data_IF_387875735291
#
_entry.id   IF_387875735291
#
_cell.length_a   1.000
_cell.length_b   1.000
_cell.length_c   1.000
_cell.angle_alpha   90.00
_cell.angle_beta   90.00
_cell.angle_gamma   90.00
#
_symmetry.space_group_name_H-M   'P 1'
#
loop_
_entity.id
_entity.type
_entity.pdbx_description
1 polymer ?
#
# COMPACT_ATOMS: atom_id res chain seq x y z
N UNK A 1 -43.84 -12.73 -16.34
CA UNK A 1 -42.35 -12.51 -15.81
C UNK A 1 -42.27 -11.14 -15.09
N UNK A 2 -42.61 -10.69 -14.11
CA UNK A 2 -42.40 -9.90 -13.22
C UNK A 2 -41.13 -9.24 -12.91
N UNK A 3 -40.98 -8.23 -13.96
CA UNK A 3 -39.91 -7.29 -13.38
C UNK A 3 -39.68 -6.72 -12.44
N UNK A 4 -38.28 -7.53 -11.38
CA UNK A 4 -38.11 -7.50 -10.36
C UNK A 4 -37.70 -6.41 -10.30
N UNK A 5 -38.10 -4.89 -9.79
CA UNK A 5 -37.32 -3.81 -9.72
C UNK A 5 -36.85 -3.60 -8.24
N UNK A 6 -35.26 -4.14 -8.84
CA UNK A 6 -34.11 -3.62 -8.09
C UNK A 6 -34.18 -2.03 -7.20
N UNK A 7 -35.26 -1.91 -6.18
CA UNK A 7 -34.92 -0.80 -5.39
C UNK A 7 -33.72 -0.51 -4.85
N UNK A 8 -33.10 0.68 -4.98
CA UNK A 8 -31.82 1.12 -4.98
C UNK A 8 -32.25 1.50 -3.93
N UNK A 9 -31.23 0.87 -2.74
CA UNK A 9 -31.14 1.46 -1.82
C UNK A 9 -30.69 2.76 -1.00
N UNK A 10 -31.16 3.80 -0.47
CA UNK A 10 -30.78 4.81 -0.29
C UNK A 10 -29.31 5.12 0.54
N UNK A 11 -28.66 5.85 -0.31
CA UNK A 11 -27.51 6.03 0.40
C UNK A 11 -27.33 7.47 1.46
N UNK A 12 -26.45 7.19 2.74
CA UNK A 12 -25.88 7.93 3.37
C UNK A 12 -25.90 9.54 2.54
N UNK A 13 -26.21 10.71 3.09
CA UNK A 13 -26.07 11.98 2.28
C UNK A 13 -25.19 12.43 1.78
N UNK A 14 -24.86 12.58 0.89
CA UNK A 14 -22.78 12.94 0.22
C UNK A 14 -22.34 11.55 -0.43
N UNK A 15 -23.03 10.60 -0.14
CA UNK A 15 -22.22 9.63 -0.67
C UNK A 15 -23.01 9.00 -2.26
N UNK A 16 -22.10 8.31 -3.45
CA UNK A 16 -22.23 7.86 -4.48
C UNK A 16 -22.34 6.63 -4.53
N UNK A 17 -22.47 5.65 -5.50
CA UNK A 17 -21.79 4.78 -5.89
C UNK A 17 -23.38 3.29 -5.70
N UNK A 18 -23.12 2.38 -5.47
CA UNK A 18 -23.35 1.39 -5.31
C UNK A 18 -23.36 0.55 -4.11
N UNK A 19 -24.33 -0.45 -3.26
CA UNK A 19 -24.23 -1.11 -2.16
C UNK A 19 -25.10 -2.12 -2.02
N UNK A 20 -25.14 -3.55 -1.83
CA UNK A 20 -25.76 -4.43 -1.31
C UNK A 20 -26.70 -4.54 -0.45
N UNK A 21 -27.76 -5.11 -0.08
CA UNK A 21 -28.47 -5.27 1.44
C UNK A 21 -27.71 -5.25 2.52
N UNK A 22 -26.99 -6.40 2.30
CA UNK A 22 -26.11 -7.33 3.37
C UNK A 22 -24.51 -6.35 3.86
N UNK A 23 -24.68 -5.14 2.80
CA UNK A 23 -23.54 -4.20 3.35
C UNK A 23 -24.00 -2.83 3.76
N UNK A 24 -24.85 -2.67 3.86
CA UNK A 24 -25.59 -1.36 4.21
C UNK A 24 -24.58 -0.99 5.00
N UNK A 25 -24.73 -2.11 6.17
CA UNK A 25 -23.81 -1.30 7.77
C UNK A 25 -22.60 -0.40 7.41
N UNK A 26 -22.27 -1.58 5.87
CA UNK A 26 -20.85 -0.32 5.73
C UNK A 26 -20.62 0.81 5.17
N UNK A 27 -22.06 1.06 4.35
CA UNK A 27 -22.43 1.93 3.60
C UNK A 27 -22.66 3.21 4.61
N UNK A 28 -23.24 3.12 5.64
CA UNK A 28 -23.20 3.96 6.79
C UNK A 28 -22.04 4.16 7.28
N UNK A 29 -21.12 3.26 7.73
CA UNK A 29 -20.05 3.76 8.31
C UNK A 29 -18.94 4.81 7.61
N UNK A 30 -18.86 4.43 6.40
CA UNK A 30 -18.26 5.00 5.43
C UNK A 30 -18.68 6.41 5.11
N UNK A 31 -20.38 6.46 5.34
CA UNK A 31 -20.75 8.26 5.20
C UNK A 31 -20.49 8.82 6.40
N UNK A 32 -20.55 7.84 7.60
CA UNK A 32 -20.49 8.38 8.82
C UNK A 32 -18.65 9.23 9.08
N UNK A 33 -17.84 8.40 8.45
CA UNK A 33 -16.27 8.43 8.79
C UNK A 33 -15.49 9.28 7.71
N UNK A 34 -16.23 9.05 6.40
CA UNK A 34 -15.46 9.92 5.52
C UNK A 34 -16.46 11.30 5.15
N UNK A 35 -17.88 11.39 5.42
CA UNK A 35 -18.48 12.79 5.13
C UNK A 35 -17.77 13.66 6.08
N UNK A 36 -17.54 13.36 7.65
CA UNK A 36 -17.00 14.06 8.27
C UNK A 36 -15.09 14.98 8.37
N UNK A 37 -15.38 16.11 7.63
CA UNK A 37 -14.34 16.57 7.29
C UNK A 37 -13.75 17.50 5.60
N UNK A 38 -12.84 18.13 5.36
CA UNK A 38 -12.29 18.11 4.27
C UNK A 38 -12.14 16.99 2.86
N UNK A 39 -12.00 17.08 1.83
CA UNK A 39 -11.34 16.30 1.26
C UNK A 39 -12.63 15.07 1.06
N UNK A 40 -11.90 13.65 0.22
CA UNK A 40 -12.84 12.55 -0.19
C UNK A 40 -12.32 11.44 -0.10
N UNK A 41 -12.99 10.52 -0.26
CA UNK A 41 -12.59 8.66 -0.45
C UNK A 41 -13.22 8.35 -1.07
N UNK A 42 -12.97 6.99 -1.29
CA UNK A 42 -13.41 5.85 -2.18
C UNK A 42 -13.18 4.29 -1.27
N UNK A 43 -14.46 3.69 -1.63
CA UNK A 43 -14.11 2.34 -0.58
C UNK A 43 -14.89 0.93 -1.80
N UNK A 44 -14.07 0.58 -2.08
CA UNK A 44 -15.14 -0.80 -2.88
C UNK A 44 -14.45 -1.95 -2.57
N UNK A 45 -15.35 -2.99 -2.17
CA UNK A 45 -15.57 -4.43 -1.17
C UNK A 45 -16.09 -5.21 -2.29
N UNK A 46 -15.49 -6.51 -2.47
CA UNK A 46 -15.63 -7.53 -3.54
C UNK A 46 -15.59 -8.78 -2.41
N UNK A 47 -16.76 -9.76 -3.01
CA UNK A 47 -16.88 -10.84 -2.15
C UNK A 47 -17.35 -11.90 -3.62
N UNK A 48 -16.03 -13.14 -3.28
CA UNK A 48 -15.99 -13.94 -4.49
C UNK A 48 -15.83 -13.77 -5.80
N UNK A 49 -15.10 -12.07 -5.90
CA UNK A 49 -15.17 -12.05 -7.30
C UNK A 49 -16.36 -11.07 -7.55
N UNK A 50 -17.91 -10.63 -7.10
CA UNK A 50 -18.90 -9.96 -7.14
C UNK A 50 -18.40 -8.45 -6.16
N UNK A 51 -18.89 -7.43 -7.18
CA UNK A 51 -18.45 -5.98 -6.20
C UNK A 51 -20.10 -5.68 -5.64
N UNK A 52 -19.89 -5.99 -4.09
CA UNK A 52 -21.01 -5.92 -3.04
C UNK A 52 -20.98 -4.58 -2.82
N UNK A 53 -20.58 -3.85 -2.58
CA UNK A 53 -20.12 -2.57 -2.23
C UNK A 53 -19.25 -1.08 -3.23
N UNK A 54 -19.62 -0.33 -3.23
CA UNK A 54 -18.65 1.00 -4.24
C UNK A 54 -19.25 1.95 -4.29
N UNK A 55 -18.43 2.38 -3.17
CA UNK A 55 -19.34 4.00 -2.57
C UNK A 55 -17.94 5.17 -2.72
N UNK A 56 -18.01 6.59 -3.34
CA UNK A 56 -17.41 7.12 -3.22
C UNK A 56 -17.69 8.45 -2.37
N UNK A 57 -16.97 9.65 -1.96
CA UNK A 57 -17.73 10.86 -1.23
C UNK A 57 -16.46 12.00 -0.93
N UNK A 58 -17.28 13.08 -1.00
CA UNK A 58 -16.37 14.13 -1.03
C UNK A 58 -15.30 14.63 -2.20
N UNK A 59 -14.45 15.14 -2.08
CA UNK A 59 -13.99 16.56 -3.32
C UNK A 59 -12.66 15.86 -3.37
N UNK A 60 -12.08 15.57 -4.60
CA UNK A 60 -10.48 15.47 -4.69
C UNK A 60 -9.54 16.40 -4.62
N UNK A 61 -10.16 17.45 -4.95
CA UNK A 61 -9.47 18.59 -4.60
C UNK A 61 -9.35 19.64 -3.62
N UNK A 62 -8.78 20.77 -3.23
CA UNK A 62 -8.67 21.69 -1.93
C UNK A 62 -9.73 23.12 -2.09
N UNK A 63 -10.11 23.42 -3.62
CA UNK A 63 -10.97 23.88 -3.91
C UNK A 63 -13.08 23.44 -3.83
N UNK A 64 -12.61 22.08 -3.61
CA UNK A 64 -14.07 21.54 -3.95
C UNK A 64 -14.94 22.35 -5.08
N UNK A 65 -13.94 22.07 -6.37
CA UNK A 65 -14.32 22.05 -7.34
C UNK A 65 -14.67 20.71 -8.44
N UNK A 66 -13.30 19.67 -7.97
CA UNK A 66 -13.67 18.75 -8.32
C UNK A 66 -14.05 17.64 -7.55
N UNK A 67 -15.72 16.81 -7.79
CA UNK A 67 -15.60 15.77 -6.91
C UNK A 67 -15.02 14.77 -7.25
N UNK A 68 -14.95 13.56 -5.54
CA UNK A 68 -14.06 12.55 -5.69
C UNK A 68 -15.08 11.34 -7.44
N UNK A 69 -14.44 10.64 -8.04
CA UNK A 69 -15.13 9.77 -8.38
C UNK A 69 -14.60 8.17 -8.51
N UNK A 70 -15.31 7.68 -8.38
CA UNK A 70 -14.36 6.03 -9.18
C UNK A 70 -13.03 5.69 -9.27
N UNK A 71 -12.92 6.72 -10.49
CA UNK A 71 -11.34 6.94 -11.15
C UNK A 71 -10.57 7.46 -10.16
N UNK A 72 -11.16 8.69 -9.68
CA UNK A 72 -9.95 9.09 -8.41
C UNK A 72 -9.03 8.38 -7.76
N UNK A 73 -7.55 8.81 -8.16
CA UNK A 73 -6.37 8.04 -7.81
C UNK A 73 -6.06 9.04 -6.58
N UNK A 74 -5.64 8.13 -5.67
CA UNK A 74 -5.16 9.02 -3.94
C UNK A 74 -3.59 8.50 -3.80
N UNK A 75 -2.43 9.44 -3.80
CA UNK A 75 -1.66 9.44 -3.06
C UNK A 75 -1.68 8.18 -2.36
N UNK A 76 -1.14 6.74 -1.84
CA UNK A 76 -1.77 5.33 -1.28
C UNK A 76 -0.73 5.34 0.03
N UNK A 77 0.89 5.97 -0.36
CA UNK A 77 1.57 5.49 0.61
C UNK A 77 2.62 4.67 0.89
N UNK A 78 2.30 3.65 2.08
CA UNK A 78 3.05 2.21 1.87
C UNK A 78 2.24 0.91 1.64
N UNK A 79 0.99 1.57 0.95
CA UNK A 79 -0.15 0.73 0.09
C UNK A 79 -0.01 0.00 -0.89
N UNK A 80 1.31 0.94 -1.67
CA UNK A 80 2.04 0.62 -2.99
C UNK A 80 2.75 -0.07 -2.68
N UNK A 81 3.48 -0.70 -1.12
CA UNK A 81 3.92 -2.19 -1.00
C UNK A 81 3.22 -2.87 -1.90
N UNK A 82 2.10 -3.98 -1.36
CA UNK A 82 1.21 -4.46 -1.81
C UNK A 82 1.36 -4.51 -2.76
N UNK A 83 0.89 -4.03 -3.78
CA UNK A 83 1.14 -3.78 -5.80
C UNK A 83 2.33 -3.83 -5.76
N UNK A 84 3.45 -3.45 -5.42
CA UNK A 84 4.75 -3.72 -5.41
C UNK A 84 5.41 -5.40 -5.25
N UNK A 85 4.93 -5.86 -4.33
CA UNK A 85 5.23 -7.22 -3.62
C UNK A 85 4.35 -8.20 -5.28
N UNK A 86 3.47 -7.39 -5.43
CA UNK A 86 2.76 -8.77 -5.87
C UNK A 86 3.23 -8.91 -7.36
N UNK A 87 4.22 -7.73 -8.22
CA UNK A 87 5.17 -7.89 -8.94
C UNK A 87 6.14 -8.98 -8.75
N UNK A 88 6.79 -8.78 -7.52
CA UNK A 88 8.32 -9.95 -7.45
C UNK A 88 7.58 -11.20 -7.24
N UNK A 89 6.24 -11.22 -6.72
CA UNK A 89 5.34 -12.76 -6.77
C UNK A 89 5.24 -13.33 -8.15
N UNK A 90 4.66 -12.53 -9.22
CA UNK A 90 4.46 -12.84 -10.56
C UNK A 90 6.00 -12.96 -11.41
N UNK A 91 6.94 -12.27 -10.66
CA UNK A 91 8.26 -12.51 -11.53
C UNK A 91 8.67 -14.01 -10.63
N UNK A 92 8.35 -14.63 -9.78
CA UNK A 92 8.85 -16.06 -8.66
C UNK A 92 8.27 -17.11 -9.63
N UNK A 93 6.84 -16.17 -9.61
CA UNK A 93 5.61 -17.67 -10.26
C UNK A 93 6.41 -18.12 -11.79
N UNK A 94 6.95 -16.95 -12.44
CA UNK A 94 8.11 -17.18 -13.91
C UNK A 94 9.29 -17.89 -13.74
N UNK A 95 9.71 -17.96 -12.92
CA UNK A 95 11.18 -18.61 -12.42
C UNK A 95 12.58 -16.98 -12.85
N UNK A 96 11.66 -16.46 -12.63
CA UNK A 96 12.71 -15.34 -12.64
C UNK A 96 13.59 -15.03 -11.28
N UNK A 97 12.68 -14.93 -10.63
CA UNK A 97 13.68 -15.26 -9.03
C UNK A 97 13.34 -16.27 -7.79
N UNK A 98 13.66 -16.66 -6.70
CA UNK A 98 13.19 -17.87 -5.85
C UNK A 98 13.50 -17.03 -4.68
N UNK A 99 12.22 -16.82 -3.91
CA UNK A 99 12.33 -16.55 -2.53
C UNK A 99 13.81 -16.77 -1.61
N UNK A 100 13.96 -17.65 -1.48
CA UNK A 100 15.30 -18.23 -0.46
C UNK A 100 16.29 -17.86 -1.06
N UNK A 101 16.77 -17.41 -2.74
CA UNK A 101 17.98 -17.43 -3.28
C UNK A 101 18.14 -15.86 -2.71
N UNK A 102 19.59 -15.38 -2.43
CA UNK A 102 20.31 -14.62 -2.06
C UNK A 102 19.98 -13.51 -2.99
N UNK A 103 19.69 -12.26 -2.64
CA UNK A 103 19.37 -11.42 -4.06
C UNK A 103 20.82 -11.12 -4.65
N UNK A 104 21.96 -10.66 -4.11
CA UNK A 104 23.50 -10.77 -4.89
C UNK A 104 23.46 -11.57 -5.73
N UNK A 105 22.35 -12.96 -5.81
CA UNK A 105 22.37 -13.75 -7.24
C UNK A 105 21.81 -13.49 -8.51
N UNK A 106 20.74 -12.17 -8.53
CA UNK A 106 20.29 -11.37 -9.42
C UNK A 106 20.89 -10.06 -9.32
N UNK A 107 21.36 -9.43 -8.83
CA UNK A 107 21.81 -8.23 -8.01
C UNK A 107 23.34 -8.24 -7.68
N UNK A 108 24.34 -8.34 -8.00
CA UNK A 108 25.91 -9.11 -7.50
C UNK A 108 26.22 -7.80 -6.55
N UNK A 109 26.37 -6.15 -7.43
CA UNK A 109 26.41 -5.22 -6.44
C UNK A 109 25.91 -5.36 -4.88
N UNK A 110 24.81 -5.88 -4.72
CA UNK A 110 23.98 -5.74 -3.38
C UNK A 110 24.85 -7.00 -2.61
N UNK A 111 25.96 -7.72 -3.03
CA UNK A 111 26.74 -8.20 -2.26
C UNK A 111 27.52 -7.41 -0.99
N UNK A 112 27.99 -6.16 -1.49
CA UNK A 112 28.90 -5.91 -0.56
C UNK A 112 28.12 -5.25 0.62
N UNK A 113 29.63 -5.24 1.60
CA UNK A 113 28.98 -4.73 2.78
C UNK A 113 28.17 -5.88 4.24
N UNK A 114 28.35 -6.86 3.79
CA UNK A 114 27.70 -7.97 4.67
C UNK A 114 26.22 -8.36 3.95
N UNK A 115 26.03 -8.14 3.25
CA UNK A 115 24.91 -9.10 2.72
C UNK A 115 24.75 -9.98 1.90
N UNK A 116 25.33 -10.29 1.17
CA UNK A 116 25.81 -11.65 0.34
C UNK A 116 24.58 -12.78 0.36
N UNK A 117 24.05 -13.03 1.99
CA UNK A 117 23.67 -14.07 2.11
C UNK A 117 21.84 -13.36 2.65
N UNK A 118 21.96 -12.47 2.10
CA UNK A 118 20.50 -11.37 2.13
C UNK A 118 19.06 -12.26 1.38
N UNK A 119 18.30 -12.92 1.05
CA UNK A 119 17.60 -13.30 0.64
C UNK A 119 16.36 -12.62 0.43
N UNK A 120 15.61 -12.86 -1.48
CA UNK A 120 14.27 -12.22 -1.52
C UNK A 120 13.49 -12.45 -0.39
N UNK A 121 13.04 -13.31 0.51
CA UNK A 121 12.40 -13.75 1.56
C UNK A 121 12.64 -12.80 2.88
N UNK A 122 13.95 -12.29 3.12
CA UNK A 122 14.51 -11.26 3.64
C UNK A 122 14.01 -9.84 3.95
N UNK A 123 14.25 -9.58 2.33
CA UNK A 123 13.38 -8.19 1.56
C UNK A 123 11.94 -8.19 2.31
N UNK A 124 11.76 -9.00 1.57
CA UNK A 124 9.83 -8.92 1.67
C UNK A 124 9.24 -9.30 2.96
N UNK A 125 10.36 -9.99 4.03
CA UNK A 125 9.68 -9.71 5.38
C UNK A 125 10.66 -8.39 6.58
N UNK A 126 11.10 -7.59 6.02
CA UNK A 126 11.90 -6.54 6.51
C UNK A 126 13.19 -6.80 7.33
N UNK A 127 14.13 -7.85 6.89
CA UNK A 127 14.84 -8.12 7.35
C UNK A 127 16.23 -7.82 6.26
N UNK A 128 16.47 -7.29 5.63
CA UNK A 128 17.48 -7.11 4.80
C UNK A 128 18.55 -5.77 5.35
N UNK A 129 18.15 -5.48 6.66
CA UNK A 129 19.02 -4.37 7.46
C UNK A 129 18.85 -3.31 6.64
N UNK A 130 18.57 -2.51 5.86
CA UNK A 130 18.12 -1.42 4.87
C UNK A 130 17.20 -0.52 5.21
N UNK A 131 16.78 -0.47 6.38
CA UNK A 131 15.41 0.26 6.87
C UNK A 131 15.52 1.31 6.99
N UNK A 132 17.03 2.43 7.13
CA UNK A 132 16.92 3.56 7.33
C UNK A 132 17.52 4.55 6.07
N UNK A 133 16.82 5.49 5.67
CA UNK A 133 16.42 6.25 4.47
C UNK A 133 17.93 7.06 4.75
N UNK A 134 17.34 7.64 5.74
CA UNK A 134 18.30 8.57 6.05
C UNK A 134 19.93 8.64 6.28
N UNK A 135 20.43 6.89 6.04
CA UNK A 135 21.35 6.56 5.58
C UNK A 135 22.06 6.26 4.72
N UNK A 136 20.98 7.16 3.16
CA UNK A 136 21.03 6.68 2.01
C UNK A 136 20.79 7.89 1.21
N UNK A 137 20.06 8.78 2.19
CA UNK A 137 19.30 10.20 1.72
C UNK A 137 20.11 11.49 2.04
N UNK A 138 20.94 12.31 2.07
CA UNK A 138 21.44 13.86 2.45
C UNK A 138 20.37 14.43 2.37
N UNK A 139 19.49 15.26 1.09
CA UNK A 139 18.62 15.98 0.65
C UNK A 139 17.41 15.03 -0.31
N UNK A 140 16.47 16.23 -0.06
CA UNK A 140 15.12 15.44 -0.82
C UNK A 140 15.23 15.20 -2.19
N UNK A 141 15.85 16.09 -3.23
CA UNK A 141 16.25 15.59 -4.46
C UNK A 141 16.77 14.14 -4.64
N UNK A 142 17.91 13.64 -3.68
CA UNK A 142 18.57 12.74 -3.78
C UNK A 142 17.30 11.14 -3.76
N UNK A 143 16.01 11.83 -3.02
CA UNK A 143 14.81 11.14 -3.27
C UNK A 143 14.53 10.61 -4.49
N UNK A 144 14.49 11.66 -5.67
CA UNK A 144 13.99 11.71 -7.13
C UNK A 144 14.74 10.72 -7.66
N UNK A 145 16.21 10.85 -8.00
CA UNK A 145 16.97 9.62 -8.33
C UNK A 145 16.71 8.40 -7.75
N UNK A 146 15.82 7.12 -8.56
CA UNK A 146 15.43 5.37 -7.95
C UNK A 146 16.78 5.24 -7.88
N UNK A 147 17.43 5.59 -9.36
CA UNK A 147 18.82 4.78 -9.56
C UNK A 147 19.74 4.78 -8.78
N UNK A 148 19.63 6.08 -8.39
CA UNK A 148 21.23 6.78 -7.89
C UNK A 148 20.95 5.47 -6.12
N UNK A 149 19.44 5.97 -5.66
CA UNK A 149 19.00 5.07 -4.08
C UNK A 149 19.43 3.56 -4.59
N UNK A 150 18.99 3.50 -5.11
CA UNK A 150 19.02 2.03 -5.65
C UNK A 150 20.87 1.45 -5.16
N UNK A 151 21.91 2.53 -6.16
CA UNK A 151 22.83 1.98 -6.08
C UNK A 151 23.46 2.34 -4.69
N UNK A 152 23.46 3.25 -3.69
CA UNK A 152 23.47 3.89 -2.78
C UNK A 152 23.19 2.49 -1.70
N UNK A 153 21.88 1.96 -1.50
CA UNK A 153 21.55 0.61 -1.29
C UNK A 153 22.08 -0.56 -0.72
N UNK A 154 22.62 -0.95 -2.52
CA UNK A 154 23.48 -1.69 -2.70
C UNK A 154 24.85 -1.53 -2.02
N UNK A 155 25.70 -0.49 -2.50
CA UNK A 155 26.61 -0.09 -1.74
C UNK A 155 26.78 -0.20 -0.23
N UNK A 156 25.49 0.46 0.70
CA UNK A 156 25.40 -0.39 2.41
C UNK A 156 25.91 -1.15 2.69
N UNK A 157 26.99 -0.74 3.66
CA UNK A 157 26.98 -1.80 4.51
C UNK A 157 26.06 -2.27 5.50
N UNK A 158 25.58 -3.08 6.14
CA UNK A 158 24.72 -3.29 7.38
C UNK A 158 25.22 -4.83 8.04
N UNK A 159 24.48 -4.89 9.34
CA UNK A 159 24.67 -6.70 9.68
C UNK A 159 23.31 -7.32 9.20
N UNK A 160 23.62 -7.70 8.14
CA UNK A 160 22.47 -8.92 7.58
C UNK A 160 22.85 -10.45 7.38
N UNK A 161 21.71 -10.96 7.38
CA UNK A 161 19.85 -10.36 7.74
C UNK A 161 20.25 -10.48 9.29
N UNK A 162 18.37 -9.79 9.05
CA UNK A 162 18.92 -9.74 10.79
C UNK A 162 17.43 -10.55 11.47
N UNK A 163 17.62 -11.08 12.41
CA UNK A 163 16.89 -11.73 12.64
C UNK A 163 15.33 -11.20 13.63
N UNK A 164 15.09 -9.45 13.29
CA UNK A 164 14.10 -8.89 13.82
C UNK A 164 13.70 -8.36 12.87
N UNK A 165 12.95 -8.35 12.07
CA UNK A 165 12.09 -7.22 11.14
C UNK A 165 12.59 -5.95 11.58
N UNK A 166 12.82 -4.72 11.05
CA UNK A 166 13.01 -3.71 10.79
C UNK A 166 12.19 -2.73 9.83
N UNK A 167 11.27 -2.14 9.81
CA UNK A 167 10.39 -1.72 8.56
C UNK A 167 10.85 -0.90 7.95
N UNK A 168 11.42 -1.50 6.38
CA UNK A 168 11.80 -0.38 5.66
C UNK A 168 10.68 0.68 4.89
N UNK A 169 10.35 1.33 5.41
CA UNK A 169 9.36 2.33 5.41
C UNK A 169 9.09 2.89 3.70
N UNK A 170 10.99 4.01 3.09
CA UNK A 170 10.54 4.08 2.47
C UNK A 170 11.40 3.12 1.49
N UNK A 171 13.02 2.55 2.22
CA UNK A 171 13.71 1.91 1.50
C UNK A 171 13.24 0.57 0.38
N UNK A 172 12.26 -0.15 0.72
CA UNK A 172 11.99 -0.79 0.65
C UNK A 172 11.51 -1.21 -0.94
N UNK A 173 10.54 -0.26 -1.27
CA UNK A 173 10.76 0.59 -2.60
C UNK A 173 11.74 0.18 -3.45
N UNK A 174 12.89 0.91 -3.37
CA UNK A 174 13.79 0.73 -4.55
C UNK A 174 14.82 -0.57 -4.46
N UNK A 175 14.81 -1.29 -3.25
CA UNK A 175 15.30 -2.26 -3.24
C UNK A 175 14.32 -3.65 -4.11
N UNK A 176 13.00 -3.10 -3.70
CA UNK A 176 12.17 -4.27 -4.74
C UNK A 176 12.53 -3.45 -6.05
N UNK A 177 12.30 -2.44 -6.90
CA UNK A 177 12.34 -1.83 -7.86
C UNK A 177 13.95 -2.47 -8.24
N UNK A 178 14.75 -2.76 -7.88
CA UNK A 178 16.21 -2.59 -8.03
C UNK A 178 16.35 -3.94 -8.33
N UNK A 179 15.99 -5.35 -7.68
CA UNK A 179 15.61 -6.35 -7.67
C UNK A 179 14.98 -6.34 -8.90
N UNK A 180 13.77 -6.36 -9.03
CA UNK A 180 12.63 -6.23 -10.21
C UNK A 180 13.22 -6.06 -11.77
N UNK A 181 14.04 -4.78 -11.89
CA UNK A 181 15.02 -4.52 -13.06
C UNK A 181 16.11 -5.39 -13.34
N UNK A 182 16.70 -6.09 -12.41
CA UNK A 182 17.36 -6.80 -12.90
C UNK A 182 17.28 -8.15 -13.39
N UNK A 183 16.35 -8.53 -13.01
CA UNK A 183 15.83 -9.87 -13.73
C UNK A 183 14.82 -9.80 -14.82
N UNK A 184 14.33 -8.76 -14.94
CA UNK A 184 13.84 -8.48 -16.25
C UNK A 184 14.35 -7.28 -17.29
N UNK A 185 15.57 -7.19 -17.69
CA UNK A 185 16.37 -6.74 -17.99
C UNK A 185 15.94 -5.25 -18.08
N UNK A 186 16.13 -4.41 -17.21
CA UNK A 186 16.17 -3.12 -16.80
C UNK A 186 14.98 -2.46 -17.07
N UNK A 187 13.54 -3.27 -16.74
CA UNK A 187 12.54 -2.83 -16.41
C UNK A 187 11.95 -1.84 -15.61
N UNK A 188 11.56 -0.86 -15.74
CA UNK A 188 11.00 -0.45 -14.36
C UNK A 188 9.67 -0.57 -13.42
N UNK A 189 9.68 -0.37 -12.23
CA UNK A 189 8.94 -0.86 -11.34
C UNK A 189 7.40 -0.74 -11.82
N UNK A 190 7.24 0.59 -12.09
CA UNK A 190 5.92 1.27 -12.85
C UNK A 190 5.44 0.46 -14.31
N UNK A 191 6.34 0.00 -14.96
CA UNK A 191 6.04 -0.72 -16.23
C UNK A 191 5.83 -1.76 -15.81
N UNK A 192 6.19 -2.63 -14.96
CA UNK A 192 5.87 -3.81 -14.41
C UNK A 192 4.16 -3.85 -14.43
N UNK A 193 4.67 -2.92 -12.57
CA UNK A 193 2.81 -2.82 -12.36
C UNK A 193 1.90 -2.92 -13.57
N UNK A 194 1.86 -2.49 -14.61
CA UNK A 194 1.12 -2.21 -15.50
C UNK A 194 1.00 -3.82 -16.25
N UNK A 195 2.00 -3.99 -16.59
CA UNK A 195 2.17 -5.60 -17.39
C UNK A 195 1.94 -6.47 -16.26
N UNK A 196 2.45 -6.55 -15.30
CA UNK A 196 2.41 -7.91 -14.35
C UNK A 196 1.11 -8.14 -14.02
N UNK A 197 0.58 -6.31 -13.41
CA UNK A 197 -0.62 -6.85 -12.39
C UNK A 197 -1.49 -5.76 -12.93
N UNK A 198 -1.66 -4.78 -13.07
CA UNK A 198 -3.06 -3.85 -13.66
C UNK A 198 -3.61 -4.54 -15.39
N UNK A 199 -2.70 -4.42 -16.08
CA UNK A 199 -3.16 -5.10 -17.26
C UNK A 199 -3.98 -6.99 -17.33
N UNK A 200 -3.18 -8.00 -16.57
CA UNK A 200 -3.83 -8.58 -16.46
C UNK A 200 -5.29 -8.92 -15.49
N UNK A 201 -5.27 -7.73 -14.54
CA UNK A 201 -6.46 -7.87 -13.92
C UNK A 201 -7.32 -6.39 -14.55
N UNK A 202 -7.01 -5.98 -15.79
CA UNK A 202 -8.15 -5.09 -16.77
C UNK A 202 -8.47 -4.18 -15.41
N UNK A 203 -7.29 -3.40 -15.19
CA UNK A 203 -7.54 -2.24 -14.22
C UNK A 203 -6.97 -1.02 -14.44
N UNK A 204 -7.32 -0.06 -14.30
CA UNK A 204 -6.43 1.39 -14.97
C UNK A 204 -6.18 2.32 -13.43
N UNK A 205 -6.16 1.86 -12.76
CA UNK A 205 -5.86 2.53 -11.33
C UNK A 205 -4.80 1.98 -10.09
N UNK A 206 -3.70 1.44 -11.02
CA UNK A 206 -2.64 1.00 -9.92
C UNK A 206 -1.42 2.00 -10.71
N UNK A 207 -0.56 2.62 -10.14
CA UNK A 207 0.61 3.65 -10.62
C UNK A 207 1.41 3.77 -9.65
N UNK A 208 2.57 3.62 -9.99
CA UNK A 208 3.83 3.86 -9.27
C UNK A 208 4.49 5.43 -9.83
N UNK A 209 4.09 6.33 -9.52
CA UNK A 209 4.54 7.24 -9.95
C UNK A 209 3.44 8.12 -11.29
N UNK A 210 3.58 9.04 -11.78
CA UNK A 210 1.99 9.67 -11.80
C UNK A 210 2.87 10.66 -13.77
N UNK A 211 2.20 9.93 -14.63
CA UNK A 211 2.42 10.72 -16.47
C UNK A 211 1.29 11.60 -16.17
N UNK A 212 2.00 12.54 -17.16
CA UNK A 212 0.45 13.47 -17.38
C UNK A 212 -0.83 13.05 -17.90
N UNK A 213 -1.22 11.78 -18.40
CA UNK A 213 -2.58 11.33 -18.66
C UNK A 213 -3.13 10.99 -17.56
N UNK A 214 -2.30 10.42 -16.51
CA UNK A 214 -3.13 10.15 -15.11
C UNK A 214 -3.23 10.70 -14.10
N UNK A 215 -2.10 11.88 -14.41
CA UNK A 215 -2.16 13.34 -13.25
C UNK A 215 -3.28 14.13 -12.78
N UNK A 216 -4.48 14.16 -14.08
CA UNK A 216 -5.51 14.92 -14.17
C UNK A 216 -6.79 13.94 -13.23
N UNK A 217 -6.70 13.08 -12.87
CA UNK A 217 -7.44 11.85 -11.56
C UNK A 217 -6.97 11.71 -10.63
N UNK A 218 -5.44 12.53 -9.91
CA UNK A 218 -5.02 11.99 -8.98
C UNK A 218 -5.94 13.37 -7.81
N UNK A 219 -6.20 12.85 -6.92
CA UNK A 219 -6.53 13.64 -5.49
C UNK A 219 -5.66 14.22 -4.80
N UNK A 220 -6.11 15.74 -4.83
CA UNK A 220 -4.45 16.32 -3.99
C UNK A 220 -5.02 16.03 -2.71
N UNK A 221 -3.74 16.10 -1.70
CA UNK A 221 -3.75 16.01 -0.39
C UNK A 221 -4.40 16.96 -0.06
N UNK A 222 -5.26 16.40 1.47
CA UNK A 222 -5.93 17.89 2.25
C UNK A 222 -5.26 17.19 3.45
N UNK A 223 -5.02 18.27 4.73
CA UNK A 223 -4.49 18.24 5.88
C UNK A 223 -3.34 18.60 6.26
N UNK A 224 -2.84 18.39 7.53
CA UNK A 224 -1.58 19.17 7.72
C UNK A 224 -0.10 18.04 8.08
N UNK A 225 -0.68 16.25 7.82
CA UNK A 225 0.57 15.44 8.28
C UNK A 225 1.63 16.17 7.19
N UNK A 226 1.88 16.11 5.82
CA UNK A 226 3.06 16.45 5.12
C UNK A 226 3.81 17.41 5.59
N UNK A 227 2.97 18.53 5.99
CA UNK A 227 3.96 20.31 6.69
C UNK A 227 4.72 19.62 7.64
N UNK A 228 4.09 18.91 8.81
CA UNK A 228 4.71 18.71 9.65
C UNK A 228 5.69 17.56 9.71
N UNK A 229 5.82 16.53 8.43
CA UNK A 229 6.89 15.42 8.40
C UNK A 229 8.70 16.53 8.14
N UNK A 230 7.62 17.79 7.82
CA UNK A 230 9.07 18.90 7.63
C UNK A 230 9.31 20.02 8.49
N UNK A 231 8.34 21.10 8.75
CA UNK A 231 8.78 21.84 10.07
C UNK A 231 8.90 21.22 11.66
N UNK A 232 7.52 20.50 11.75
CA UNK A 232 7.04 19.88 13.17
C UNK A 232 8.57 18.48 13.26
N UNK A 233 9.29 18.34 12.42
CA UNK A 233 10.81 17.34 12.71
C UNK A 233 11.64 18.44 13.25
N UNK A 234 11.75 19.33 12.56
CA UNK A 234 13.02 20.34 13.10
C UNK A 234 12.67 21.03 14.49
N UNK A 235 11.65 20.38 15.07
CA UNK A 235 11.35 20.77 16.28
C UNK A 235 11.35 20.13 17.48
N UNK A 236 10.94 18.67 17.17
CA UNK A 236 10.14 17.96 17.90
C UNK A 236 11.51 16.69 17.62
N UNK A 237 12.14 16.91 16.55
CA UNK A 237 12.93 15.65 16.35
C UNK A 237 14.28 15.73 17.49
N UNK A 238 14.77 16.43 18.31
CA UNK A 238 15.74 16.47 19.15
C UNK A 238 15.37 16.02 20.15
N UNK A 239 14.20 15.99 20.45
CA UNK A 239 13.61 15.39 21.67
C UNK A 239 13.44 14.09 21.69
N UNK A 240 12.85 13.67 20.44
CA UNK A 240 12.46 12.19 19.82
C UNK A 240 13.27 11.28 19.57
N UNK A 241 14.78 11.78 19.24
CA UNK A 241 16.24 11.30 18.52
C UNK A 241 16.98 11.10 19.80
N UNK A 242 16.61 11.47 21.14
CA UNK A 242 17.41 11.06 22.34
C UNK A 242 17.04 9.85 23.23
N UNK A 243 15.21 8.91 22.51
CA UNK A 243 15.05 7.94 23.27
C UNK A 243 14.71 6.72 21.84
N UNK A 244 15.87 6.02 22.34
CA UNK A 244 16.41 4.85 21.33
C UNK A 244 14.99 4.07 20.52
N UNK A 245 13.97 4.41 21.29
CA UNK A 245 13.09 3.54 21.01
C UNK A 245 12.09 4.75 19.27
N UNK A 246 12.55 6.33 19.94
CA UNK A 246 11.76 6.60 18.53
C UNK A 246 12.68 7.16 17.19
N UNK A 247 14.16 6.43 18.00
CA UNK A 247 14.97 6.97 16.68
C UNK A 247 14.98 6.09 15.64
N UNK A 248 14.39 4.75 15.61
CA UNK A 248 14.39 3.98 14.19
C UNK A 248 13.04 4.31 13.68
N UNK A 249 11.91 4.39 13.96
CA UNK A 249 11.12 5.25 13.29
C UNK A 249 11.72 6.72 12.60
N UNK A 250 11.70 7.84 13.40
CA UNK A 250 12.41 9.01 12.70
C UNK A 250 13.41 8.44 11.39
N UNK A 251 14.72 7.20 11.47
CA UNK A 251 15.15 7.39 10.43
C UNK A 251 14.73 6.86 9.13
N UNK A 252 13.80 5.66 9.38
CA UNK A 252 12.98 4.87 8.24
C UNK A 252 12.14 6.04 7.94
N UNK A 253 11.02 6.94 8.43
CA UNK A 253 10.18 7.29 7.57
C UNK A 253 10.08 8.95 7.11
N UNK A 254 11.52 9.37 8.09
CA UNK A 254 11.54 10.81 7.33
C UNK A 254 12.81 10.92 7.11
N UNK A 255 12.90 11.53 5.61
CA UNK A 255 13.83 11.40 4.73
C UNK A 255 13.75 13.18 5.22
N UNK A 256 15.32 13.60 5.11
CA UNK A 256 15.39 15.47 4.84
C UNK A 256 14.40 16.17 4.12
N UNK A 257 13.48 16.53 3.69
CA UNK A 257 12.83 17.78 3.08
C UNK A 257 11.74 16.59 2.47
N UNK A 258 11.57 15.46 2.99
CA UNK A 258 10.73 14.99 2.39
C UNK A 258 9.38 15.93 2.12
N UNK A 259 8.69 16.32 2.57
CA UNK A 259 7.39 17.34 2.38
C UNK A 259 7.47 18.26 1.05
N UNK A 260 8.94 18.88 1.19
CA UNK A 260 8.82 19.44 -0.03
C UNK A 260 8.51 18.96 -1.66
N UNK A 261 8.78 17.38 -1.59
CA UNK A 261 8.44 16.50 -2.69
C UNK A 261 6.58 16.65 -3.09
N UNK A 262 5.82 16.90 -2.44
CA UNK A 262 4.52 16.79 -2.36
C UNK A 262 3.91 18.41 -2.56
N UNK A 263 5.33 19.51 -3.10
CA UNK A 263 4.45 21.06 -2.34
C UNK A 263 4.55 20.92 -4.32
N UNK A 264 3.83 22.58 -4.27
CA UNK A 264 3.36 23.03 -5.53
C UNK A 264 2.51 22.61 -6.18
N UNK A 265 2.33 23.19 -7.55
CA UNK A 265 1.35 22.56 -8.59
C UNK A 265 1.62 21.36 -9.47
N UNK A 266 2.66 21.13 -9.40
CA UNK A 266 3.00 19.64 -9.83
C UNK A 266 4.22 19.05 -8.95
N UNK A 267 3.74 18.17 -7.73
CA UNK A 267 4.84 17.92 -7.14
C UNK A 267 5.63 16.59 -7.64
N UNK A 268 6.75 17.13 -7.04
CA UNK A 268 8.00 16.32 -7.96
C UNK A 268 8.06 14.79 -7.30
N UNK A 269 7.57 14.55 -6.78
CA UNK A 269 6.56 13.11 -5.76
C UNK A 269 6.90 12.24 -7.45
N UNK A 270 5.81 12.55 -8.16
CA UNK A 270 5.31 11.91 -9.08
C UNK A 270 5.81 11.67 -10.45
N UNK A 271 7.33 12.45 -10.66
CA UNK A 271 7.69 12.51 -12.08
C UNK A 271 9.20 11.38 -11.77
N UNK A 272 8.64 10.58 -10.52
CA UNK A 272 10.05 9.49 -10.26
C UNK A 272 9.04 8.25 -9.79
N UNK A 273 9.89 6.97 -10.10
CA UNK A 273 9.56 5.36 -9.20
C UNK A 273 10.40 5.54 -7.22
N UNK A 274 8.98 6.14 -6.18
CA UNK A 274 9.08 5.46 -5.04
C UNK A 274 8.53 4.80 -4.86
N UNK A 275 8.28 2.77 -5.03
CA UNK A 275 7.08 2.05 -4.93
C UNK A 275 7.28 1.91 -3.34
N UNK A 276 7.44 2.55 -2.75
CA UNK A 276 6.81 2.67 -1.04
C UNK A 276 6.29 3.77 -0.76
N UNK A 277 5.88 4.37 -1.54
CA UNK A 277 5.46 5.51 -1.06
C UNK A 277 4.13 6.71 -2.51
N UNK A 278 4.90 6.41 -3.76
CA UNK A 278 4.10 7.29 -4.75
C UNK A 278 3.04 6.61 -5.20
N UNK A 279 2.68 5.60 -4.87
CA UNK A 279 1.10 4.91 -5.76
C UNK A 279 0.04 5.97 -5.74
N UNK A 280 -0.17 6.02 -7.00
CA UNK A 280 -1.64 6.72 -7.05
C UNK A 280 -2.70 5.55 -7.78
N UNK A 281 -3.21 5.41 -6.27
CA UNK A 281 -3.99 4.17 -5.95
C UNK A 281 -5.47 4.35 -6.17
N UNK A 282 -6.76 4.18 -7.09
CA UNK A 282 -8.30 4.05 -6.76
C UNK A 282 -8.51 2.52 -6.23
N UNK A 283 -9.78 3.10 -5.52
CA UNK A 283 -10.31 1.94 -4.42
C UNK A 283 -10.93 0.43 -5.01
N UNK A 284 -11.31 0.58 -6.37
CA UNK A 284 -11.36 -0.50 -7.55
C UNK A 284 -10.50 -1.31 -7.82
N UNK A 285 -9.70 -0.32 -8.15
CA UNK A 285 -8.23 -1.60 -8.40
C UNK A 285 -7.71 -1.96 -7.29
N UNK A 286 -7.84 -1.83 -6.08
CA UNK A 286 -6.83 -2.09 -4.97
C UNK A 286 -8.08 -3.46 -4.52
N UNK A 287 -9.87 -3.49 -4.75
CA UNK A 287 -10.42 -3.79 -4.03
C UNK A 287 -10.34 -5.48 -5.09
N UNK A 288 -10.21 -5.12 -6.52
CA UNK A 288 -9.67 -5.89 -7.32
C UNK A 288 -8.65 -7.28 -7.56
N UNK A 289 -6.81 -6.69 -6.92
CA UNK A 289 -6.17 -6.78 -7.07
C UNK A 289 -6.27 -7.59 -5.66
N UNK A 290 -6.70 -7.62 -4.77
CA UNK A 290 -7.19 -8.32 -3.26
C UNK A 290 -7.87 -9.10 -3.07
N UNK A 291 -8.67 -8.87 -4.37
CA UNK A 291 -9.98 -9.89 -4.86
C UNK A 291 -9.38 -10.92 -5.61
N UNK A 292 -8.40 -10.46 -6.33
CA UNK A 292 -7.57 -11.96 -6.49
C UNK A 292 -6.70 -12.81 -6.16
N UNK A 293 -6.20 -12.23 -5.04
CA UNK A 293 -5.42 -12.75 -3.89
C UNK A 293 -6.45 -12.92 -3.06
N UNK A 294 -7.98 -12.87 -2.72
CA UNK A 294 -8.62 -13.65 -1.56
C UNK A 294 -9.22 -14.78 -2.09
N UNK A 295 -8.82 -15.08 -3.69
CA UNK A 295 -9.95 -15.92 -4.32
C UNK A 295 -8.51 -16.85 -4.73
N UNK A 296 -7.57 -17.07 -4.28
CA UNK A 296 -6.64 -18.35 -4.77
C UNK A 296 -5.66 -17.55 -5.95
N UNK A 297 -5.38 -16.18 -5.99
CA UNK A 297 -4.84 -16.21 -7.06
C UNK A 297 -5.26 -15.35 -8.57
N UNK A 298 -6.77 -15.71 -8.63
CA UNK A 298 -7.89 -15.14 -9.62
C UNK A 298 -8.98 -14.86 -9.14
N UNK A 299 -9.98 -14.02 -9.40
CA UNK A 299 -11.09 -13.77 -9.40
C UNK A 299 -11.78 -14.90 -10.26
N UNK A 300 -13.04 -15.54 -9.66
CA UNK A 300 -14.02 -16.45 -10.66
C UNK A 300 -14.32 -15.67 -11.75
N UNK A 301 -14.03 -16.69 -12.49
CA UNK A 301 -14.15 -16.21 -14.20
C UNK A 301 -12.86 -15.07 -14.49
N UNK A 302 -12.10 -14.87 -13.99
CA UNK A 302 -10.88 -13.46 -14.44
C UNK A 302 -9.91 -14.30 -14.50
N UNK A 303 -8.72 -13.53 -15.14
CA UNK A 303 -7.97 -14.35 -15.25
C UNK A 303 -6.59 -14.50 -14.00
N UNK A 304 -5.57 -15.35 -14.20
CA UNK A 304 -4.99 -15.88 -13.06
C UNK A 304 -4.10 -15.01 -13.15
N UNK A 305 -3.91 -14.22 -11.51
CA UNK A 305 -2.75 -13.09 -10.92
C UNK A 305 -1.45 -14.25 -10.85
N UNK A 306 -1.61 -15.03 -9.97
CA UNK A 306 -0.95 -15.59 -8.90
C UNK A 306 -1.89 -16.95 -9.07
N UNK A 307 -0.60 -18.55 -8.53
CA UNK A 307 -0.88 -19.64 -8.43
C UNK A 307 -1.58 -19.63 -6.70
N UNK A 308 -3.03 -20.56 -7.19
CA UNK A 308 -2.96 -20.62 -5.39
C UNK A 308 -2.21 -21.19 -4.36
N UNK A 309 -0.95 -22.04 -4.99
CA UNK A 309 0.69 -22.37 -3.98
C UNK A 309 0.97 -21.15 -3.93
N UNK A 310 1.67 -20.27 -4.66
CA UNK A 310 1.67 -18.46 -4.21
C UNK A 310 1.21 -18.26 -3.36
N UNK A 311 -0.66 -18.14 -3.64
CA UNK A 311 -1.07 -16.95 -2.56
C UNK A 311 -1.49 -17.55 -1.57
N UNK A 312 -1.23 -18.99 -1.16
CA UNK A 312 -1.09 -19.64 0.33
C UNK A 312 0.22 -19.27 0.78
N UNK A 313 1.45 -19.45 0.22
CA UNK A 313 2.15 -18.92 0.64
C UNK A 313 2.53 -17.63 1.21
N UNK A 314 2.76 -16.70 0.44
CA UNK A 314 2.83 -14.98 0.75
C UNK A 314 1.18 -15.07 1.72
N UNK A 315 0.05 -15.50 2.26
CA UNK A 315 -0.71 -15.25 3.11
C UNK A 315 -0.15 -15.74 4.20
N UNK A 316 1.08 -16.76 4.52
CA UNK A 316 1.00 -16.85 5.39
C UNK A 316 2.12 -16.04 6.43
N UNK A 317 2.03 -16.50 7.87
CA UNK A 317 2.73 -15.56 8.58
C UNK A 317 4.51 -16.00 8.69
N UNK A 318 5.23 -15.58 7.99
CA UNK A 318 6.96 -16.00 7.70
C UNK A 318 7.90 -15.14 8.82
N UNK A 319 7.22 -13.91 9.39
CA UNK A 319 8.15 -13.47 11.02
C UNK A 319 6.70 -13.10 11.41
N UNK A 320 7.20 -13.01 12.76
CA UNK A 320 6.43 -12.49 14.12
C UNK A 320 7.30 -12.27 14.83
N UNK A 321 7.45 -10.69 14.95
CA UNK A 321 8.87 -10.72 15.85
C UNK A 321 8.17 -8.83 16.58
N UNK A 322 8.69 -8.59 17.22
CA UNK A 322 8.37 -6.83 17.66
C UNK A 322 9.59 -6.22 16.68
N UNK A 323 9.14 -5.50 15.65
CA UNK A 323 9.24 -4.31 14.65
C UNK A 323 10.61 -3.66 15.56
N UNK A 324 11.55 -3.52 15.11
CA UNK A 324 12.39 -2.30 15.72
C UNK A 324 12.08 -1.15 15.11
N UNK A 325 11.65 -0.85 13.87
CA UNK A 325 11.14 0.11 13.52
C UNK A 325 9.92 0.67 13.83
N UNK A 326 8.97 0.15 14.12
CA UNK A 326 7.26 0.64 14.16
C UNK A 326 7.07 -0.21 15.90
N UNK A 327 7.67 -0.60 16.54
CA UNK A 327 7.78 -1.36 17.83
C UNK A 327 6.84 -1.65 18.51
N UNK A 328 5.63 -2.27 17.11
CA UNK A 328 4.54 -3.11 17.38
C UNK A 328 5.05 -4.47 17.03
N UNK A 329 3.93 -5.63 17.62
CA UNK A 329 4.23 -6.63 17.27
C UNK A 329 3.69 -6.93 15.77
N UNK A 330 4.52 -7.29 14.51
CA UNK A 330 4.21 -7.53 13.44
C UNK A 330 4.03 -8.95 13.38
N UNK A 331 3.31 -9.26 12.21
CA UNK A 331 2.90 -10.35 11.31
C UNK A 331 3.08 -10.16 9.92
N UNK A 332 4.49 -10.58 9.80
CA UNK A 332 4.53 -10.32 8.34
C UNK A 332 4.81 -11.52 7.11
N UNK A 333 3.87 -11.03 6.09
CA UNK A 333 4.16 -11.96 5.22
C UNK A 333 5.13 -11.83 4.06
N UNK A 334 5.13 -12.27 2.92
CA UNK A 334 5.75 -12.07 1.71
C UNK A 334 5.44 -10.50 0.94
N UNK A 335 5.98 -9.30 1.78
CA UNK A 335 6.11 -8.18 1.46
C UNK A 335 4.48 -7.55 1.69
N UNK A 336 3.72 -7.98 2.56
CA UNK A 336 2.20 -8.03 3.45
C UNK A 336 2.48 -7.91 4.76
N UNK A 337 1.46 -7.42 5.37
CA UNK A 337 1.05 -7.39 6.86
C UNK A 337 -0.02 -8.48 6.96
N UNK A 338 -0.74 -8.54 8.17
CA UNK A 338 -1.80 -9.13 8.55
C UNK A 338 -2.40 -7.39 8.52
N UNK A 339 -4.04 -8.12 8.11
CA UNK A 339 -5.11 -6.70 8.10
C UNK A 339 -5.43 -6.55 9.21
N UNK A 340 -5.26 -5.23 10.21
CA UNK A 340 -5.76 -4.77 11.45
C UNK A 340 -6.97 -4.03 11.02
N UNK A 341 -7.70 -4.07 12.29
CA UNK A 341 -9.04 -3.77 12.44
C UNK A 341 -10.37 -5.27 12.06
N UNK A 342 -9.72 -6.18 11.34
CA UNK A 342 -10.80 -6.95 10.86
C UNK A 342 -11.00 -8.11 12.00
N UNK A 343 -10.32 -7.63 13.39
CA UNK A 343 -10.69 -8.70 14.59
C UNK A 343 -10.06 -10.09 14.34
N UNK A 344 -11.28 -11.08 14.40
CA UNK A 344 -10.17 -12.61 14.43
C UNK A 344 -10.22 -13.03 12.93
N UNK A 345 -9.62 -12.37 12.30
CA UNK A 345 -9.01 -12.98 10.88
C UNK A 345 -7.93 -13.46 10.61
N UNK A 346 -7.14 -14.34 11.28
CA UNK A 346 -6.07 -14.58 11.43
C UNK A 346 -5.44 -14.91 9.99
N UNK A 347 -6.21 -15.19 8.33
CA UNK A 347 -5.30 -15.57 6.80
C UNK A 347 -5.65 -13.94 6.32
N UNK A 348 -6.61 -13.30 7.22
CA UNK A 348 -6.68 -11.94 6.61
C UNK A 348 -5.32 -11.03 6.14
N UNK A 349 -4.82 -10.41 5.24
CA UNK A 349 -3.42 -9.60 4.94
C UNK A 349 -3.66 -8.81 3.62
N UNK A 350 -2.97 -7.55 4.18
CA UNK A 350 -2.85 -6.48 3.35
C UNK A 350 -2.01 -6.06 3.27
N UNK A 351 -2.11 -4.51 2.85
CA UNK A 351 -1.10 -3.09 3.04
C UNK A 351 -1.72 -2.04 3.46
N UNK A 352 -1.38 -1.35 4.33
CA UNK A 352 -2.12 0.10 4.75
C UNK A 352 -0.96 1.32 4.76
N UNK A 353 -1.44 2.43 4.13
CA UNK A 353 -0.46 3.45 4.09
C UNK A 353 -0.55 4.53 5.19
N UNK A 354 0.49 5.21 5.43
CA UNK A 354 0.85 6.30 6.21
C UNK A 354 -0.61 7.24 5.72
N UNK A 355 -1.31 7.30 4.91
CA UNK A 355 -2.33 8.78 4.67
C UNK A 355 -3.51 7.65 5.18
N UNK A 356 -3.54 6.89 5.26
CA UNK A 356 -5.02 6.29 5.94
C UNK A 356 -5.39 5.21 4.72
N UNK A 357 -5.17 5.15 3.16
CA UNK A 357 -5.60 4.75 2.37
C UNK A 357 -5.21 3.01 2.78
N UNK A 358 -5.73 1.70 2.15
CA UNK A 358 -5.50 0.62 2.35
C UNK A 358 -6.26 -0.28 1.00
N UNK A 359 -4.89 -1.81 1.21
CA UNK A 359 -5.98 -2.40 0.82
C UNK A 359 -6.13 -3.92 1.87
N UNK A 360 -6.84 -4.58 1.67
CA UNK A 360 -6.63 -6.48 2.02
C UNK A 360 -7.42 -7.64 1.81
N UNK A 361 -7.01 -8.79 1.80
CA UNK A 361 -7.75 -9.63 0.92
C UNK A 361 -7.86 -10.71 2.60
N UNK A 362 -9.05 -11.43 2.40
CA UNK A 362 -9.70 -12.55 3.63
C UNK A 362 -9.85 -13.89 3.08
N UNK A 363 -8.67 -14.70 2.94
CA UNK A 363 -8.86 -15.53 1.61
C UNK A 363 -10.17 -16.41 2.45
N UNK A 364 -10.40 -16.53 3.76
CA UNK A 364 -11.26 -17.68 4.52
C UNK A 364 -13.03 -17.04 4.06
N UNK A 365 -12.92 -15.69 3.44
CA UNK A 365 -14.15 -14.94 3.33
C UNK A 365 -14.35 -14.80 1.69
N UNK A 366 -13.10 -15.04 0.89
CA UNK A 366 -13.02 -14.68 -0.53
C UNK A 366 -13.58 -13.34 -0.93
N UNK A 367 -12.89 -12.76 -0.03
CA UNK A 367 -13.21 -11.23 0.99
C UNK A 367 -12.28 -10.11 0.41
N UNK A 368 -12.15 -9.31 -0.47
CA UNK A 368 -11.32 -7.84 -0.17
C UNK A 368 -12.15 -6.39 0.10
N UNK A 369 -11.00 -5.40 0.42
CA UNK A 369 -11.11 -4.17 0.18
C UNK A 369 -10.40 -3.31 -0.42
N UNK A 370 -10.49 -2.74 -0.91
CA UNK A 370 -9.40 -1.30 -1.33
C UNK A 370 -10.51 -0.09 -0.77
N UNK A 371 -9.63 0.94 -0.29
CA UNK A 371 -9.89 2.10 0.54
C UNK A 371 -8.72 2.91 0.09
N UNK A 372 -9.05 3.95 -0.23
CA UNK A 372 -8.44 5.78 -0.65
C UNK A 372 -9.06 6.77 -0.57
N UNK A 373 -8.29 7.71 -0.01
CA UNK A 373 -8.51 8.69 0.91
C UNK A 373 -7.47 9.67 0.24
N UNK A 374 -7.89 10.96 -0.20
CA UNK A 374 -6.68 12.23 -0.16
C UNK A 374 -6.75 12.74 1.47
N UNK A 375 -7.41 12.61 2.52
CA UNK A 375 -7.11 12.87 3.77
C UNK A 375 -5.90 12.63 4.40
N UNK A 376 -4.90 13.54 4.44
CA UNK A 376 -3.81 13.04 5.33
C UNK A 376 -3.78 13.64 6.57
N UNK A 377 -3.75 12.64 7.62
CA UNK A 377 -4.29 13.02 9.19
C UNK A 377 -3.28 13.82 9.47
N UNK A 378 -3.18 14.36 11.07
CA UNK A 378 -2.28 15.13 11.97
C UNK A 378 -1.14 14.38 12.62
N UNK A 379 -0.15 15.61 13.19
CA UNK A 379 0.76 15.10 13.52
C UNK A 379 0.46 13.78 14.95
N UNK A 380 -0.37 14.38 15.46
CA UNK A 380 -0.78 13.42 16.57
C UNK A 380 -2.02 12.21 16.18
N UNK A 381 -1.93 11.92 15.20
CA UNK A 381 -2.43 10.98 14.87
C UNK A 381 -1.98 10.45 13.71
N UNK A 382 -0.40 9.58 13.16
CA UNK A 382 0.86 9.41 12.00
C UNK A 382 0.03 8.44 11.47
N UNK A 383 -0.73 7.51 12.33
CA UNK A 383 -1.21 6.63 11.45
C UNK A 383 -2.75 6.85 10.91
N UNK A 384 -3.23 8.51 10.17
CA UNK A 384 -4.19 9.04 10.07
C UNK A 384 -5.51 7.89 10.88
N UNK A 385 -6.56 9.00 10.42
CA UNK A 385 -7.98 8.21 11.12
C UNK A 385 -8.18 7.08 11.27
N UNK A 386 -8.41 6.34 12.40
CA UNK A 386 -8.69 4.91 12.05
C UNK A 386 -9.92 4.74 11.43
N UNK A 387 -10.07 5.09 10.00
CA UNK A 387 -11.35 5.00 9.06
C UNK A 387 -10.78 3.46 8.56
N UNK A 388 -9.88 3.48 8.17
CA UNK A 388 -9.80 2.14 7.79
C UNK A 388 -9.84 0.89 8.24
N UNK A 389 -9.22 0.94 9.75
CA UNK A 389 -9.97 0.13 10.78
C UNK A 389 -10.76 -0.54 10.99
N UNK A 390 -11.87 0.86 11.34
CA UNK A 390 -13.49 0.41 11.49
C UNK A 390 -13.79 -0.22 10.37
N UNK A 391 -13.65 0.61 9.57
CA UNK A 391 -14.34 0.10 7.73
C UNK A 391 -14.11 -1.40 7.91
N UNK A 392 -13.25 -2.05 8.18
CA UNK A 392 -12.35 -3.65 7.73
C UNK A 392 -12.88 -4.18 8.67
N UNK A 393 -13.17 -3.47 10.02
CA UNK A 393 -14.04 -4.47 11.18
C UNK A 393 -15.77 -4.60 10.72
N UNK A 394 -16.09 -3.59 10.23
CA UNK A 394 -17.70 -3.32 9.46
C UNK A 394 -18.10 -4.14 8.20
N UNK A 395 -16.92 -3.93 7.38
CA UNK A 395 -17.33 -5.22 6.26
C UNK A 395 -17.02 -6.36 6.23
N UNK A 396 -16.18 -6.49 6.94
CA UNK A 396 -16.02 -8.14 7.53
C UNK A 396 -17.14 -8.73 8.54
N UNK A 397 -17.66 -8.12 9.29
CA UNK A 397 -19.05 -8.70 10.20
C UNK A 397 -20.09 -8.34 9.29
N UNK A 398 -20.13 -7.85 7.94
CA UNK A 398 -21.20 -7.72 7.05
C UNK A 398 -21.14 -8.88 5.89
N UNK A 399 -20.02 -9.13 5.64
CA UNK A 399 -19.65 -10.78 5.09
C UNK A 399 -19.76 -12.00 5.76
N UNK A 400 -19.34 -11.85 7.05
CA UNK A 400 -20.11 -13.28 8.05
C UNK A 400 -21.66 -13.30 8.21
N UNK A 401 -21.72 -11.74 8.46
CA UNK A 401 -23.76 -12.42 8.60
C UNK A 401 -23.99 -13.03 6.71
N UNK A 402 -23.61 -12.11 6.07
CA UNK A 402 -23.96 -12.65 4.44
C UNK A 402 -23.59 -14.20 4.42
N UNK A 403 -22.97 -14.67 4.52
CA UNK A 403 -22.39 -16.18 4.48
C UNK A 403 -23.54 -17.08 5.33
N UNK A 404 -24.15 -16.72 6.47
CA UNK A 404 -24.56 -17.20 7.41
C UNK A 404 -26.23 -17.37 7.20
N UNK A 405 -26.53 -16.16 6.37
CA UNK A 405 -27.95 -16.46 5.50
C UNK A 405 -28.47 -16.90 4.07
#
# INVERSE_FOLDING_TARGET
MEVVTTTELPLPPGVRGSVTPAFRPAAEAFGKLVTRGRGGGALTVRVNGETVLDLCTGWADRAHTRPWTPETLALSFSTTKGVASTVVHRLAERGALAYDEPIATYWPEFAAGGKERVTVRDLLTHRAGLWSVRAVAERPEDLLDHLEMERRLAARAVRAPTQRSAYHAITYGWLVAGLARRVTGGRGLAELVRSEVAGPLGVDGLHIGVDETAREFVAQPVGSALRHLGAGARVITPALTTLKATRGFHDALIAPGFHELFEGSEPSIWSTEMPAVNGALSAGALARLYGALANGGAEPGGPRLLSAATVHDLGRVHVRTRDGVLGLNMRWRLGYHHAFGTGRAPKAFGHYGYGGSGGWADPELGLSLGYVTNRIGSVTTPMADATLYRLSGVVRRCALVSRGS
#
